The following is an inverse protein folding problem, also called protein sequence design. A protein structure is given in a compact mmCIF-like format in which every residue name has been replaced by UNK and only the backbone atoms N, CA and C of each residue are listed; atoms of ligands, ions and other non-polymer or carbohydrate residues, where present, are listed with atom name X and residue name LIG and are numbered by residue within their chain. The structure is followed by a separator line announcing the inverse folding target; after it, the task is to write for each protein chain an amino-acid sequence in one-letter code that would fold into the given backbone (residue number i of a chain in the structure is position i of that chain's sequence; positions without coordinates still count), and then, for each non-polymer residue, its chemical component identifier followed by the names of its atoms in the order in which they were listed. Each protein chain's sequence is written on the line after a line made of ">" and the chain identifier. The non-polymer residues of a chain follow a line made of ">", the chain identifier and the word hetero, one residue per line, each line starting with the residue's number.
data_IF_332877568319
#
_entry.id   IF_332877568319
#
_cell.length_a   1.000
_cell.length_b   1.000
_cell.length_c   1.000
_cell.angle_alpha   90.00
_cell.angle_beta   90.00
_cell.angle_gamma   90.00
#
_symmetry.space_group_name_H-M   'P 1'
#
loop_
_entity.id
_entity.type
_entity.pdbx_description
1 polymer ?
#
# COMPACT_ATOMS: atom_id res chain seq x y z
N UNK A 1 -21.26 -4.84 -6.71
CA UNK A 1 -21.78 -3.75 -6.02
C UNK A 1 -20.94 -2.83 -5.60
N UNK A 2 -20.96 -1.44 -6.19
CA UNK A 2 -20.24 -0.52 -5.86
C UNK A 2 -20.43 0.56 -4.92
N UNK A 3 -19.60 0.34 -3.92
CA UNK A 3 -19.80 1.18 -2.88
C UNK A 3 -18.32 1.76 -2.19
N UNK A 4 -18.20 2.90 -1.37
CA UNK A 4 -17.39 3.47 -0.37
C UNK A 4 -16.01 2.73 -0.29
N UNK A 5 -16.80 0.85 0.29
CA UNK A 5 -15.54 0.53 0.43
C UNK A 5 -14.93 -0.02 -1.17
N UNK A 6 -15.49 -0.51 -2.12
CA UNK A 6 -14.84 -0.11 -3.41
C UNK A 6 -13.82 0.58 -4.04
N UNK A 7 -14.30 1.68 -3.81
CA UNK A 7 -13.90 2.79 -3.71
C UNK A 7 -12.73 3.38 -3.38
N UNK A 8 -12.57 2.99 -2.31
CA UNK A 8 -11.26 2.92 -1.30
C UNK A 8 -10.22 1.83 -1.91
N UNK A 9 -10.59 0.78 -2.08
CA UNK A 9 -10.04 -0.30 -2.51
C UNK A 9 -9.29 -0.13 -4.01
N UNK A 10 -10.02 0.61 -4.60
CA UNK A 10 -9.38 1.30 -5.91
C UNK A 10 -8.50 2.17 -6.10
N UNK A 11 -8.62 2.96 -5.03
CA UNK A 11 -7.98 4.38 -4.61
C UNK A 11 -6.22 3.86 -4.28
N UNK A 12 -6.32 2.76 -3.35
CA UNK A 12 -5.31 1.62 -3.02
C UNK A 12 -4.75 1.35 -4.06
N UNK A 13 -4.96 0.91 -5.29
CA UNK A 13 -4.18 0.46 -6.29
C UNK A 13 -3.90 1.30 -7.25
N UNK A 14 -4.85 2.56 -6.95
CA UNK A 14 -4.22 3.54 -7.66
C UNK A 14 -2.91 4.35 -7.08
N UNK A 15 -2.79 4.51 -6.20
CA UNK A 15 -1.99 4.98 -5.59
C UNK A 15 -0.29 3.62 -5.55
N UNK A 16 -0.52 3.20 -5.64
CA UNK A 16 0.40 2.01 -6.25
C UNK A 16 0.54 1.85 -7.23
N UNK A 17 0.58 2.22 -8.39
CA UNK A 17 0.46 2.10 -9.50
C UNK A 17 1.14 3.70 -9.91
N UNK A 18 0.73 4.66 -9.13
CA UNK A 18 1.34 5.95 -9.31
C UNK A 18 3.12 5.69 -8.86
N UNK A 19 2.85 4.94 -7.54
CA UNK A 19 4.17 5.00 -6.83
C UNK A 19 5.38 4.32 -7.89
N UNK A 20 4.44 2.74 -8.35
CA UNK A 20 5.78 2.05 -8.77
C UNK A 20 6.02 2.37 -10.20
N UNK A 21 4.92 2.89 -10.88
CA UNK A 21 4.78 2.92 -12.44
C UNK A 21 4.34 1.48 -13.08
N UNK A 22 3.64 0.40 -12.09
CA UNK A 22 3.25 -0.74 -12.68
C UNK A 22 1.78 -0.87 -13.16
N UNK A 23 0.94 -1.90 -13.82
CA UNK A 23 -0.22 -1.90 -14.03
C UNK A 23 -0.32 -3.08 -12.83
N UNK A 24 -1.50 -3.28 -11.99
CA UNK A 24 -2.02 -3.93 -11.05
C UNK A 24 -1.85 -5.13 -11.28
N UNK A 25 -2.21 -5.60 -13.18
CA UNK A 25 -2.21 -7.33 -13.18
C UNK A 25 -0.95 -7.41 -14.26
N UNK A 26 -0.19 -8.00 -14.28
CA UNK A 26 1.00 -7.88 -15.55
C UNK A 26 1.71 -9.56 -15.34
N UNK A 27 1.12 -9.97 -16.08
CA UNK A 27 0.99 -10.84 -16.95
C UNK A 27 3.04 -11.71 -17.10
N UNK A 28 3.38 -9.98 -18.15
CA UNK A 28 4.63 -10.71 -18.01
C UNK A 28 5.41 -10.52 -17.01
N UNK A 29 5.28 -10.60 -16.04
CA UNK A 29 5.88 -10.86 -14.83
C UNK A 29 6.22 -12.22 -14.08
N UNK A 30 7.16 -12.28 -13.39
CA UNK A 30 7.26 -13.59 -12.63
C UNK A 30 6.14 -14.44 -12.06
N UNK A 31 5.68 -15.31 -11.70
CA UNK A 31 4.97 -15.73 -10.65
C UNK A 31 5.29 -14.94 -9.05
N UNK A 32 4.29 -14.51 -8.63
CA UNK A 32 4.15 -14.37 -7.49
C UNK A 32 4.86 -12.73 -7.78
N UNK A 33 4.73 -12.26 -8.66
CA UNK A 33 4.98 -10.30 -9.50
C UNK A 33 4.00 -9.89 -10.09
N UNK A 34 3.37 -10.98 -10.74
CA UNK A 34 1.74 -10.65 -11.61
C UNK A 34 0.89 -9.57 -10.46
N UNK A 35 0.58 -9.85 -9.56
CA UNK A 35 -0.50 -8.99 -8.81
C UNK A 35 0.76 -8.14 -7.86
N UNK A 36 -0.16 -6.54 -8.58
CA UNK A 36 1.02 -5.44 -7.50
C UNK A 36 0.58 -5.33 -6.25
N UNK A 37 -0.53 -6.05 -5.41
CA UNK A 37 -0.62 -6.04 -4.20
C UNK A 37 -0.01 -7.08 -3.62
N UNK A 38 0.22 -7.98 -4.29
CA UNK A 38 0.93 -9.45 -3.83
C UNK A 38 2.78 -9.33 -3.70
N UNK A 39 2.94 -8.70 -4.38
CA UNK A 39 4.56 -7.97 -5.16
C UNK A 39 4.38 -7.31 -3.80
N UNK A 40 4.11 -6.30 -3.97
CA UNK A 40 4.18 -4.72 -2.74
C UNK A 40 4.20 -5.53 -1.16
N UNK A 41 3.16 -6.75 -1.02
CA UNK A 41 3.21 -7.17 0.42
C UNK A 41 5.03 -8.11 0.91
N UNK A 42 5.22 -8.48 -0.32
CA UNK A 42 6.55 -9.09 -0.28
C UNK A 42 7.46 -8.55 -0.33
N UNK A 43 7.58 -7.24 -1.27
CA UNK A 43 8.48 -6.36 -1.16
C UNK A 43 8.95 -5.31 0.09
N UNK A 44 7.46 -5.03 0.90
CA UNK A 44 7.40 -4.76 2.02
C UNK A 44 7.90 -5.67 3.51
N UNK A 45 7.75 -6.78 3.18
CA UNK A 45 8.48 -7.87 4.14
C UNK A 45 9.64 -7.96 4.18
N UNK A 46 10.04 -8.23 2.81
CA UNK A 46 11.58 -8.12 2.84
C UNK A 46 12.14 -7.00 2.93
N UNK A 47 11.82 -6.10 3.62
CA UNK A 47 12.16 -4.72 3.83
C UNK A 47 12.70 -3.94 2.39
N UNK A 48 12.40 -4.33 1.49
CA UNK A 48 13.04 -3.86 -0.05
C UNK A 48 12.40 -2.22 -0.56
N UNK A 49 12.35 -1.48 0.70
CA UNK A 49 11.85 -0.19 0.08
C UNK A 49 11.98 0.94 -0.90
N UNK A 50 13.14 0.26 -1.61
CA UNK A 50 14.13 1.20 -2.35
C UNK A 50 13.39 1.21 -4.03
N UNK A 51 12.35 -0.04 -4.25
CA UNK A 51 12.08 -0.06 -5.61
C UNK A 51 10.60 1.08 -5.92
N UNK A 52 10.99 1.95 -6.53
CA UNK A 52 9.67 2.89 -6.52
C UNK A 52 10.12 3.71 -8.57
N UNK A 53 9.26 4.01 -8.85
CA UNK A 53 9.05 4.48 -10.19
C UNK A 53 10.71 5.27 -10.54
N UNK A 54 11.20 4.71 -11.39
CA UNK A 54 12.35 5.58 -12.24
C UNK A 54 11.84 6.97 -12.30
N UNK A 55 10.88 7.53 -12.80
CA UNK A 55 9.84 8.56 -13.37
C UNK A 55 9.69 9.38 -12.74
N UNK A 56 9.28 8.89 -11.46
CA UNK A 56 8.87 10.16 -10.18
C UNK A 56 10.07 10.84 -10.60
N UNK A 57 9.35 12.58 -10.75
CA UNK A 57 10.24 13.72 -10.64
C UNK A 57 11.08 13.81 -9.35
N UNK A 58 10.58 13.44 -8.50
CA UNK A 58 10.90 13.11 -6.94
C UNK A 58 11.14 12.40 -5.71
N UNK A 59 12.23 11.84 -5.66
CA UNK A 59 11.76 10.65 -4.54
C UNK A 59 11.37 10.79 -3.51
N UNK A 60 9.79 10.73 -2.94
CA UNK A 60 9.45 11.18 -1.58
C UNK A 60 10.64 11.05 -0.41
N UNK A 61 10.38 11.85 0.51
CA UNK A 61 11.34 11.35 2.03
C UNK A 61 11.14 10.00 2.36
N UNK A 62 11.93 9.59 3.27
CA UNK A 62 11.61 7.77 3.68
C UNK A 62 10.05 7.65 4.78
N UNK A 63 9.48 9.19 5.51
CA UNK A 63 8.50 8.75 5.95
C UNK A 63 7.29 9.28 5.29
N UNK A 64 7.43 10.23 3.91
CA UNK A 64 7.08 9.77 3.02
C UNK A 64 6.54 8.99 2.27
N UNK A 65 7.63 8.03 1.87
CA UNK A 65 7.66 6.78 1.30
C UNK A 65 7.05 5.65 2.19
N UNK A 66 7.14 5.67 3.24
CA UNK A 66 6.42 4.47 4.21
C UNK A 66 5.26 5.31 4.37
N UNK A 67 4.62 5.86 4.29
CA UNK A 67 3.11 6.55 4.04
C UNK A 67 2.81 5.97 2.77
N UNK A 68 3.43 6.21 2.06
CA UNK A 68 2.39 5.66 0.19
C UNK A 68 2.96 4.34 0.44
N UNK A 69 3.61 3.66 0.95
CA UNK A 69 3.63 2.10 0.88
C UNK A 69 2.57 1.11 1.39
N UNK A 70 2.34 1.82 3.16
CA UNK A 70 1.23 1.69 4.02
C UNK A 70 0.08 1.76 4.09
N UNK A 71 -0.23 2.90 3.30
CA UNK A 71 -1.66 2.94 3.38
C UNK A 71 -2.39 2.80 2.17
N UNK A 72 -1.95 2.17 1.08
CA UNK A 72 -2.34 1.06 -0.04
C UNK A 72 -2.75 -0.17 0.25
N UNK A 73 -2.25 -0.64 1.05
CA UNK A 73 -2.22 -2.29 1.71
C UNK A 73 -2.98 -2.00 2.62
N UNK A 74 -3.63 -1.00 3.57
CA UNK A 74 -4.68 -1.17 4.02
C UNK A 74 -5.79 -0.94 3.58
N UNK A 75 -6.04 -0.18 2.14
CA UNK A 75 -7.16 0.28 1.37
C UNK A 75 -7.48 -1.13 0.47
N UNK A 76 -6.37 -1.72 -0.07
CA UNK A 76 -6.65 -2.82 -0.67
C UNK A 76 -6.96 -4.00 0.42
N UNK A 77 -7.57 -4.14 1.52
CA UNK A 77 -7.70 -5.40 2.82
C UNK A 77 -8.36 -6.37 1.85
N UNK A 78 -8.25 -7.20 1.86
CA UNK A 78 -9.26 -8.21 1.74
C UNK A 78 -10.60 -8.29 2.19
N UNK A 79 -10.76 -8.04 3.57
CA UNK A 79 -12.17 -7.53 3.99
C UNK A 79 -12.22 -6.46 3.63
N UNK A 80 -13.86 -5.80 3.44
CA UNK A 80 -13.98 -4.80 3.06
C UNK A 80 -14.39 -3.83 4.52
N UNK A 81 -14.91 -4.33 5.51
CA UNK A 81 -15.03 -3.90 6.92
C UNK A 81 -13.90 -3.07 7.35
N UNK A 82 -12.54 -4.29 6.99
CA UNK A 82 -11.38 -3.25 7.47
C UNK A 82 -10.59 -2.42 6.73
N UNK A 83 -11.08 -1.99 5.62
CA UNK A 83 -10.68 -0.95 4.78
C UNK A 83 -10.87 0.42 5.52
N UNK A 84 -9.88 1.22 6.04
CA UNK A 84 -10.67 2.58 6.34
C UNK A 84 -11.58 3.96 5.41
N UNK A 85 -12.01 4.44 6.17
CA UNK A 85 -12.91 5.60 5.31
C UNK A 85 -11.86 6.44 4.60
N UNK A 86 -12.21 7.11 3.65
CA UNK A 86 -11.61 7.60 2.67
C UNK A 86 -11.20 8.92 3.44
N UNK A 87 -11.75 9.86 4.02
CA UNK A 87 -11.20 10.98 5.65
C UNK A 87 -9.99 10.50 6.25
N UNK A 88 -10.37 9.57 6.41
CA UNK A 88 -8.61 8.70 7.09
C UNK A 88 -7.80 8.35 6.25
N UNK A 89 -8.21 7.95 5.08
CA UNK A 89 -6.65 7.82 4.02
C UNK A 89 -5.90 9.04 3.72
N UNK A 90 -6.85 10.25 3.65
CA UNK A 90 -6.09 11.19 3.36
C UNK A 90 -5.16 11.87 4.64
N UNK A 91 -6.19 11.70 5.78
CA UNK A 91 -5.17 11.84 7.39
C UNK A 91 -3.83 11.00 6.92
N UNK A 92 -3.85 9.97 6.66
CA UNK A 92 -2.80 9.02 7.05
C UNK A 92 -1.69 9.61 6.13
N UNK A 93 -1.96 10.04 4.57
CA UNK A 93 -1.23 10.17 3.64
C UNK A 93 -0.36 11.49 4.22
N UNK A 94 -1.20 12.44 4.49
CA UNK A 94 -1.24 13.45 5.24
C UNK A 94 0.06 13.78 6.05
N UNK A 95 -0.11 12.98 7.49
CA UNK A 95 1.04 12.59 8.48
C UNK A 95 0.25 13.39 9.68
N UNK A 96 -0.70 13.27 9.61
CA UNK A 96 -1.48 13.39 10.53
C UNK A 96 -1.32 12.59 11.61
N UNK A 97 -0.60 12.39 12.86
CA UNK A 97 -0.40 11.50 14.19
C UNK A 97 -1.19 10.20 14.34
N UNK A 98 -1.80 9.63 13.32
CA UNK A 98 -2.43 8.43 13.61
C UNK A 98 -1.39 6.94 13.38
N UNK A 99 -0.19 7.10 12.74
CA UNK A 99 0.58 6.33 12.23
C UNK A 99 1.22 5.47 13.44
N UNK A 100 1.59 6.15 14.44
CA UNK A 100 2.86 5.67 15.39
C UNK A 100 1.70 4.25 16.20
N UNK A 101 0.16 4.25 16.61
CA UNK A 101 -0.24 3.42 16.93
C UNK A 101 -0.79 2.03 15.72
N UNK A 102 -0.66 2.92 14.75
CA UNK A 102 -1.30 1.70 13.54
C UNK A 102 -0.19 0.70 12.61
N UNK A 103 1.18 1.38 12.96
CA UNK A 103 2.09 1.11 12.29
C UNK A 103 2.30 -0.16 13.02
N UNK A 104 2.51 -0.52 14.17
CA UNK A 104 2.28 -1.61 14.96
C UNK A 104 1.65 -2.85 14.65
N UNK A 105 0.79 -2.74 14.45
CA UNK A 105 -0.83 -3.12 14.52
C UNK A 105 -0.59 -3.48 12.71
N UNK A 106 -0.24 -2.93 11.48
CA UNK A 106 0.46 -2.58 10.45
C UNK A 106 1.15 -4.30 10.26
N UNK A 107 2.28 -3.69 10.72
CA UNK A 107 3.39 -4.86 11.16
C UNK A 107 2.70 -6.31 11.39
N UNK A 108 1.67 -6.40 12.08
CA UNK A 108 1.50 -7.72 12.85
C UNK A 108 0.16 -8.03 11.83
N UNK A 109 -0.02 -7.50 11.32
CA UNK A 109 -1.70 -7.82 10.18
C UNK A 109 -1.16 -8.14 9.08
N UNK A 110 -0.01 -7.44 8.45
CA UNK A 110 0.47 -7.57 6.96
C UNK A 110 1.35 -9.06 7.28
N UNK A 111 2.15 -8.90 8.32
CA UNK A 111 2.90 -10.07 8.76
C UNK A 111 3.18 -10.99 10.42
N UNK A 112 1.70 -12.20 10.09
CA UNK A 112 1.09 -12.23 11.00
C UNK A 112 1.98 -13.30 12.38
N UNK A 113 3.08 -13.61 12.05
CA UNK A 113 4.02 -14.39 13.34
C UNK A 113 5.19 -14.56 12.80
N UNK A 114 6.33 -14.80 13.39
CA UNK A 114 8.12 -13.91 13.76
C UNK A 114 8.98 -14.73 12.95
N UNK A 115 9.79 -14.01 12.50
CA UNK A 115 11.51 -14.27 12.32
C UNK A 115 11.70 -15.91 11.52
#
# INVERSE_FOLDING_TARGET
>A
MLNEKSDVYSFGILIMEIIFGRSPVDYSRPQGEVNLVDWLKTMVGNRKSEEVDPKLPEMPASKALKRVLLVPLRCVDPTASKRPKMGHVIRMIEGDDLLVRDERRIGKRIFPFPK
#
